data_IF_240684263000
#
_entry.id   IF_240684263000
#
_cell.length_a   1.000
_cell.length_b   1.000
_cell.length_c   1.000
_cell.angle_alpha   90.00
_cell.angle_beta   90.00
_cell.angle_gamma   90.00
#
_symmetry.space_group_name_H-M   'P 1'
#
loop_
_entity.id
_entity.type
_entity.pdbx_description
1 polymer ?
#
# COMPACT_ATOMS: atom_id res chain seq x y z
N UNK A 1 -6.02 11.15 -3.82
CA UNK A 1 -7.11 10.73 -3.56
C UNK A 1 -7.81 9.77 -2.50
N UNK A 2 -8.93 9.58 -1.79
CA UNK A 2 -9.16 8.87 -0.56
C UNK A 2 -9.76 8.06 -1.14
N UNK A 3 -9.89 7.37 -2.23
CA UNK A 3 -10.55 5.95 -2.29
C UNK A 3 -10.41 5.37 -3.80
N UNK A 4 -9.53 6.27 -4.58
CA UNK A 4 -9.24 5.42 -5.85
C UNK A 4 -7.82 5.36 -5.93
N UNK A 5 -7.49 4.51 -7.11
CA UNK A 5 -6.20 4.01 -7.60
C UNK A 5 -6.04 5.19 -8.67
N UNK A 6 -4.99 5.53 -8.72
CA UNK A 6 -4.67 6.87 -9.86
C UNK A 6 -3.38 6.06 -10.66
N UNK A 7 -3.42 6.17 -12.25
CA UNK A 7 -2.37 5.65 -13.27
C UNK A 7 -2.21 7.39 -13.91
N UNK A 8 -0.66 7.16 -13.68
CA UNK A 8 -0.43 8.48 -14.52
C UNK A 8 0.69 7.97 -15.64
N UNK A 9 0.64 8.89 -16.22
CA UNK A 9 1.49 8.77 -17.92
C UNK A 9 2.34 10.21 -18.05
N UNK A 10 3.29 10.55 -18.45
CA UNK A 10 3.84 11.43 -18.65
C UNK A 10 3.74 11.66 -20.56
N UNK A 11 3.53 12.59 -21.16
CA UNK A 11 3.59 13.06 -22.72
C UNK A 11 4.30 11.92 -23.31
N UNK A 12 3.50 11.41 -24.71
CA UNK A 12 4.56 10.31 -25.18
C UNK A 12 4.97 9.02 -24.42
N UNK A 13 4.51 8.98 -23.32
CA UNK A 13 5.16 7.33 -22.39
C UNK A 13 6.20 7.98 -22.04
N UNK A 14 6.93 8.97 -21.97
CA UNK A 14 8.44 9.09 -21.53
C UNK A 14 8.35 8.24 -20.11
N UNK A 15 9.64 8.19 -20.10
CA UNK A 15 9.93 7.27 -19.10
C UNK A 15 9.74 7.85 -17.51
N UNK A 16 9.39 7.34 -16.27
CA UNK A 16 9.81 7.86 -15.04
C UNK A 16 10.35 7.18 -14.31
N UNK A 17 10.99 7.82 -13.64
CA UNK A 17 12.17 6.52 -13.00
C UNK A 17 12.20 7.44 -11.43
N UNK A 18 11.61 6.21 -11.03
CA UNK A 18 11.33 6.29 -9.21
C UNK A 18 12.08 6.35 -9.04
N UNK A 19 12.53 6.95 -7.68
CA UNK A 19 13.75 6.87 -7.10
C UNK A 19 13.26 6.90 -5.37
N UNK A 20 12.29 6.55 -4.70
CA UNK A 20 11.91 6.87 -3.81
C UNK A 20 10.37 6.52 -3.36
N UNK A 21 9.71 5.49 -2.97
CA UNK A 21 8.22 5.04 -2.38
C UNK A 21 8.22 5.12 -1.23
N UNK A 22 7.01 5.86 -0.82
CA UNK A 22 6.42 6.65 0.20
C UNK A 22 7.13 7.42 1.12
N UNK A 23 8.37 8.02 0.40
CA UNK A 23 9.31 8.62 1.52
C UNK A 23 10.47 8.18 1.46
N UNK A 24 10.68 6.62 1.28
CA UNK A 24 11.82 5.67 1.68
C UNK A 24 12.77 5.50 0.28
N UNK A 25 14.19 5.84 0.64
CA UNK A 25 14.64 6.07 -0.92
C UNK A 25 14.80 4.27 -1.20
N UNK A 26 14.87 3.90 -2.59
CA UNK A 26 15.08 2.61 -3.31
C UNK A 26 15.79 2.97 -4.53
N UNK A 27 16.41 1.79 -4.72
CA UNK A 27 17.09 1.51 -6.54
C UNK A 27 16.29 2.13 -7.42
N UNK A 28 17.04 3.22 -7.78
CA UNK A 28 16.26 3.86 -8.97
C UNK A 28 15.81 2.48 -10.20
N UNK A 29 14.38 2.58 -10.72
CA UNK A 29 13.96 1.96 -11.76
C UNK A 29 12.72 2.55 -12.49
N UNK A 30 12.68 2.88 -13.72
CA UNK A 30 11.76 3.28 -14.78
C UNK A 30 10.44 2.32 -14.68
N UNK A 31 9.43 3.33 -14.87
CA UNK A 31 8.48 2.68 -15.23
C UNK A 31 7.38 4.01 -16.33
N UNK A 32 7.01 3.32 -17.43
CA UNK A 32 6.21 4.42 -18.24
C UNK A 32 4.65 4.56 -17.60
N UNK A 33 4.11 3.91 -16.57
CA UNK A 33 2.95 4.15 -16.30
C UNK A 33 3.30 3.99 -14.26
N UNK A 34 3.09 5.32 -13.57
CA UNK A 34 2.80 5.05 -12.44
C UNK A 34 1.52 4.80 -11.65
N UNK A 35 1.28 3.99 -11.13
CA UNK A 35 0.34 3.61 -10.38
C UNK A 35 0.34 3.87 -8.76
N UNK A 36 -0.48 4.80 -8.20
CA UNK A 36 -0.58 5.39 -7.05
C UNK A 36 -2.47 5.03 -6.45
N UNK A 37 -2.21 4.14 -5.60
CA UNK A 37 -3.12 4.15 -4.70
C UNK A 37 -3.33 5.02 -3.45
N UNK A 38 -4.79 5.22 -2.86
CA UNK A 38 -4.92 5.95 -1.63
C UNK A 38 -3.37 6.02 -0.62
N UNK A 39 -2.73 7.16 -0.19
CA UNK A 39 -1.96 7.77 0.64
C UNK A 39 -0.48 7.06 0.02
N UNK A 40 -0.53 6.20 -0.91
CA UNK A 40 1.14 6.15 -1.61
C UNK A 40 1.21 7.14 -2.52
N UNK A 41 2.95 7.45 -2.03
CA UNK A 41 3.71 8.57 -2.87
C UNK A 41 4.76 7.97 -3.70
N UNK A 42 4.97 8.75 -4.33
CA UNK A 42 6.43 8.18 -5.12
C UNK A 42 7.36 9.61 -5.39
N UNK A 43 8.62 9.74 -5.60
CA UNK A 43 9.32 10.65 -5.86
C UNK A 43 10.02 9.80 -6.91
N UNK A 44 10.02 11.14 -8.11
CA UNK A 44 10.06 10.46 -9.51
C UNK A 44 10.96 11.67 -10.32
N UNK A 45 11.83 11.40 -10.92
CA UNK A 45 12.77 12.18 -12.03
C UNK A 45 12.81 11.80 -13.56
N UNK A 46 11.90 12.92 -14.24
CA UNK A 46 11.82 12.90 -15.19
C UNK A 46 13.02 13.65 -16.39
N UNK A 47 13.64 13.57 -17.50
CA UNK A 47 14.13 14.20 -18.20
C UNK A 47 13.60 15.67 -18.54
N UNK A 48 13.99 16.47 -18.44
CA UNK A 48 13.91 17.50 -18.84
C UNK A 48 14.16 17.70 -20.29
N UNK A 49 12.96 18.26 -21.14
CA UNK A 49 13.33 18.11 -22.71
C UNK A 49 12.39 19.02 -23.21
N UNK A 50 13.02 19.74 -24.65
CA UNK A 50 11.68 20.30 -25.25
C UNK A 50 10.27 19.43 -25.24
N UNK A 51 10.16 18.32 -25.00
CA UNK A 51 9.15 17.24 -25.35
C UNK A 51 8.63 16.83 -24.15
N UNK A 52 8.70 17.43 -22.77
CA UNK A 52 8.25 17.05 -21.71
C UNK A 52 7.26 16.82 -21.59
N UNK A 53 6.34 18.12 -22.26
CA UNK A 53 4.53 18.43 -21.88
C UNK A 53 3.75 18.33 -20.72
N UNK A 54 3.16 17.48 -20.70
CA UNK A 54 2.35 17.34 -19.60
C UNK A 54 2.53 15.90 -19.09
N UNK A 55 1.73 15.81 -17.51
CA UNK A 55 1.53 14.67 -16.68
C UNK A 55 0.24 14.51 -16.45
N UNK A 56 -0.55 13.06 -17.28
CA UNK A 56 -1.34 12.90 -17.52
C UNK A 56 -2.34 11.71 -16.50
N UNK A 57 -3.28 11.89 -16.30
CA UNK A 57 -4.03 10.42 -15.28
C UNK A 57 -4.71 10.29 -16.37
N UNK A 58 -4.62 8.72 -16.03
CA UNK A 58 -5.18 7.84 -17.24
C UNK A 58 -6.18 7.11 -17.04
N UNK A 59 -7.01 7.36 -17.55
CA UNK A 59 -8.35 6.31 -16.92
C UNK A 59 -9.07 5.24 -18.24
N UNK A 60 -9.68 4.86 -18.65
CA UNK A 60 -10.29 3.89 -19.36
C UNK A 60 -10.74 4.29 -20.46
N UNK A 61 -11.59 5.73 -20.46
CA UNK A 61 -11.94 6.26 -21.42
C UNK A 61 -11.29 7.63 -21.57
N UNK A 62 -10.71 8.24 -20.97
CA UNK A 62 -10.08 9.64 -20.77
C UNK A 62 -8.57 9.98 -20.58
N UNK A 63 -8.28 10.49 -20.60
CA UNK A 63 -6.45 10.97 -20.18
C UNK A 63 -7.08 12.81 -19.79
N UNK A 64 -6.93 12.88 -18.41
CA UNK A 64 -7.14 13.90 -17.84
C UNK A 64 -5.47 14.82 -17.48
N UNK A 65 -5.36 16.06 -18.01
CA UNK A 65 -3.74 16.23 -17.46
C UNK A 65 -4.01 17.07 -16.04
N UNK A 66 -3.20 16.28 -15.44
CA UNK A 66 -3.05 16.45 -14.16
C UNK A 66 -2.13 17.62 -13.71
N UNK A 67 -0.57 17.60 -14.17
CA UNK A 67 -0.13 18.39 -14.20
C UNK A 67 0.49 19.31 -15.88
N UNK A 68 1.06 20.31 -16.07
CA UNK A 68 2.06 20.68 -17.12
C UNK A 68 3.62 21.31 -16.73
N UNK A 69 4.32 20.81 -17.22
CA UNK A 69 5.52 20.84 -17.36
C UNK A 69 6.18 22.06 -18.28
N UNK A 70 6.77 23.15 -18.03
CA UNK A 70 7.26 24.38 -18.70
C UNK A 70 8.62 24.27 -18.73
N UNK A 71 9.73 23.54 -19.71
CA UNK A 71 11.62 24.31 -19.96
C UNK A 71 11.02 25.38 -20.27
N UNK A 72 11.92 26.18 -19.32
CA UNK A 72 12.47 27.80 -19.44
C UNK A 72 14.33 27.64 -19.99
N UNK A 73 14.79 26.65 -20.17
CA UNK A 73 16.21 26.12 -20.26
C UNK A 73 16.25 24.54 -20.27
N UNK A 74 17.08 23.79 -21.65
CA UNK A 74 17.44 23.07 -21.45
C UNK A 74 19.16 23.44 -20.78
N UNK A 75 19.20 21.95 -20.19
CA UNK A 75 21.04 22.51 -19.31
C UNK A 75 20.83 20.53 -19.68
N UNK A 76 22.44 21.12 -20.68
CA UNK A 76 22.80 19.77 -20.92
C UNK A 76 23.61 18.66 -19.39
N UNK A 77 23.51 19.22 -17.99
CA UNK A 77 24.21 18.59 -16.70
C UNK A 77 23.52 17.53 -16.96
N UNK A 78 24.24 16.34 -17.25
CA UNK A 78 23.55 15.02 -16.87
C UNK A 78 23.21 14.80 -15.69
N UNK A 79 22.20 14.33 -15.52
CA UNK A 79 21.74 13.88 -13.48
C UNK A 79 22.96 13.02 -13.06
N UNK A 80 23.69 12.95 -12.08
CA UNK A 80 24.86 12.55 -10.84
C UNK A 80 23.87 10.76 -10.59
N UNK A 81 24.98 10.53 -10.47
CA UNK A 81 24.56 9.18 -9.78
C UNK A 81 23.55 9.08 -8.85
N UNK A 82 22.54 9.11 -8.56
CA UNK A 82 21.82 8.72 -7.49
C UNK A 82 21.65 7.76 -6.55
N UNK A 83 22.74 7.94 -5.95
CA UNK A 83 23.14 6.75 -4.41
C UNK A 83 21.49 6.83 -3.78
N UNK A 84 20.70 5.65 -3.66
CA UNK A 84 19.70 5.50 -2.71
C UNK A 84 20.13 4.50 -1.69
N UNK A 85 20.01 4.44 -0.30
CA UNK A 85 20.11 3.46 0.55
C UNK A 85 18.96 3.89 0.99
N UNK A 86 18.55 2.14 1.29
CA UNK A 86 17.11 2.24 2.21
C UNK A 86 17.42 3.07 3.37
N UNK A 87 16.34 3.50 4.00
CA UNK A 87 16.73 3.74 5.61
C UNK A 87 17.31 2.72 6.63
N UNK A 88 16.41 1.36 6.23
CA UNK A 88 16.60 -0.10 7.22
C UNK A 88 17.39 -0.93 6.46
N UNK A 89 17.79 -2.15 6.45
CA UNK A 89 18.19 -3.15 6.05
C UNK A 89 17.36 -3.97 6.24
N UNK A 90 16.74 -4.89 5.01
CA UNK A 90 16.30 -5.95 4.87
C UNK A 90 16.03 -6.88 6.41
N UNK A 91 15.06 -7.54 7.09
CA UNK A 91 15.67 -7.72 8.55
C UNK A 91 15.52 -8.96 8.32
N UNK A 92 16.10 -9.85 8.88
CA UNK A 92 16.45 -11.68 9.40
C UNK A 92 14.99 -11.91 9.83
N UNK A 93 14.37 -12.51 8.92
CA UNK A 93 13.50 -12.95 8.99
C UNK A 93 12.98 -14.57 9.21
N UNK A 94 14.30 -15.07 10.34
CA UNK A 94 14.45 -16.77 10.59
C UNK A 94 13.93 -17.36 11.69
N UNK A 95 13.25 -16.10 12.97
CA UNK A 95 12.45 -16.14 14.13
C UNK A 95 11.82 -15.11 13.82
N UNK A 96 11.45 -14.73 13.12
CA UNK A 96 10.27 -14.09 12.61
C UNK A 96 8.97 -13.67 13.01
N UNK A 97 8.05 -13.85 13.19
CA UNK A 97 6.59 -13.74 13.90
C UNK A 97 5.73 -13.53 12.60
N UNK A 98 5.12 -14.89 12.74
CA UNK A 98 4.26 -14.62 11.33
C UNK A 98 2.70 -14.22 11.70
N UNK A 99 2.25 -13.63 11.23
CA UNK A 99 0.80 -13.00 11.46
C UNK A 99 -0.20 -12.94 9.73
N UNK A 100 -0.77 -13.77 10.05
CA UNK A 100 -1.68 -14.24 9.04
C UNK A 100 -2.69 -13.35 9.09
N UNK A 101 -3.36 -12.66 8.15
CA UNK A 101 -4.04 -11.52 8.00
C UNK A 101 -5.00 -11.80 6.86
N UNK A 102 -6.63 -12.38 6.96
CA UNK A 102 -7.10 -12.82 5.40
C UNK A 102 -8.20 -11.38 6.05
N UNK A 103 -8.08 -10.88 4.74
CA UNK A 103 -8.67 -9.30 4.32
C UNK A 103 -9.92 -9.93 3.83
N UNK A 104 -11.37 -9.76 4.07
CA UNK A 104 -12.33 -10.54 3.48
C UNK A 104 -13.80 -9.26 2.98
N UNK A 105 -14.39 -9.57 2.32
CA UNK A 105 -15.57 -8.76 2.27
C UNK A 105 -15.83 -8.26 1.31
N UNK A 106 -16.81 -6.80 1.27
CA UNK A 106 -17.18 -5.96 -0.07
C UNK A 106 -17.81 -6.82 -0.74
N UNK A 107 -18.94 -5.87 -2.08
CA UNK A 107 -19.47 -6.56 -3.05
C UNK A 107 -19.06 -7.77 -3.74
N UNK A 108 -20.06 -8.61 -4.07
CA UNK A 108 -19.26 -9.89 -4.52
C UNK A 108 -18.13 -10.57 -3.79
N UNK A 109 -17.56 -10.32 -2.53
CA UNK A 109 -16.71 -10.73 -1.91
C UNK A 109 -17.27 -12.34 -1.04
N UNK A 110 -16.25 -13.41 -0.59
CA UNK A 110 -17.02 -14.36 0.19
C UNK A 110 -17.24 -14.51 1.59
N UNK A 111 -17.87 -13.08 2.35
CA UNK A 111 -17.68 -13.38 3.74
C UNK A 111 -19.43 -13.21 3.93
N UNK A 112 -19.22 -14.28 4.76
CA UNK A 112 -21.01 -14.46 5.01
C UNK A 112 -21.33 -14.01 6.13
N UNK A 113 -20.51 -13.63 7.02
CA UNK A 113 -20.48 -13.34 8.98
C UNK A 113 -19.61 -13.16 9.57
N UNK A 114 -19.66 -12.61 10.02
CA UNK A 114 -18.27 -11.59 11.17
C UNK A 114 -18.78 -11.24 12.43
N UNK A 115 -17.62 -10.97 13.35
CA UNK A 115 -17.63 -10.63 14.33
C UNK A 115 -17.59 -9.17 14.60
N UNK A 116 -18.73 -8.82 15.24
CA UNK A 116 -18.90 -7.03 15.46
C UNK A 116 -19.10 -6.66 16.85
N UNK A 117 -18.64 -5.98 17.85
CA UNK A 117 -18.87 -5.37 19.16
C UNK A 117 -18.85 -7.17 19.94
N UNK A 118 -17.97 -8.18 19.61
CA UNK A 118 -18.49 -8.94 20.32
C UNK A 118 -19.61 -10.17 19.76
N UNK A 119 -20.39 -9.82 18.90
CA UNK A 119 -21.49 -10.47 18.41
C UNK A 119 -21.08 -10.75 17.03
N UNK A 120 -21.57 -12.40 16.91
CA UNK A 120 -21.51 -12.95 15.17
C UNK A 120 -22.75 -12.40 14.79
N UNK A 121 -22.84 -11.55 13.43
CA UNK A 121 -23.41 -11.59 12.33
C UNK A 121 -23.45 -11.25 10.91
N UNK A 122 -24.54 -12.08 10.26
CA UNK A 122 -24.47 -12.10 9.03
C UNK A 122 -24.35 -10.67 8.05
N UNK A 123 -23.17 -11.12 7.23
CA UNK A 123 -22.75 -9.87 6.53
C UNK A 123 -23.69 -8.54 5.77
N UNK A 124 -25.18 -9.33 5.49
CA UNK A 124 -26.24 -8.55 5.16
C UNK A 124 -26.89 -7.80 5.99
N UNK A 125 -26.64 -8.01 7.41
CA UNK A 125 -27.39 -6.88 8.85
C UNK A 125 -26.24 -6.36 8.69
N UNK A 126 -24.94 -6.96 9.20
CA UNK A 126 -24.06 -5.74 8.87
C UNK A 126 -23.70 -4.49 8.25
N UNK A 127 -23.72 -4.93 7.11
CA UNK A 127 -23.80 -3.61 5.66
C UNK A 127 -25.48 -2.60 5.76
N UNK A 128 -26.68 -3.35 6.55
CA UNK A 128 -27.98 -2.67 6.19
C UNK A 128 -27.64 -1.85 7.28
N UNK A 129 -27.29 -2.42 9.01
CA UNK A 129 -27.72 -1.63 9.96
C UNK A 129 -26.09 -0.88 10.47
N UNK A 130 -25.47 -1.65 10.45
CA UNK A 130 -23.96 -1.27 10.91
C UNK A 130 -23.14 -0.09 9.97
N UNK A 131 -23.45 -0.48 8.80
CA UNK A 131 -22.35 -0.02 7.71
C UNK A 131 -20.77 -0.19 7.19
N UNK A 132 -20.86 -2.00 7.92
CA UNK A 132 -20.08 -2.58 7.68
C UNK A 132 -19.76 -3.82 6.68
N UNK A 133 -18.72 -3.58 5.96
CA UNK A 133 -18.71 -4.37 4.76
C UNK A 133 -17.08 -5.37 4.88
N UNK A 134 -16.57 -4.90 5.59
CA UNK A 134 -15.06 -5.47 5.50
C UNK A 134 -14.32 -5.91 6.73
N UNK A 135 -13.56 -7.61 6.78
CA UNK A 135 -13.37 -8.09 8.40
C UNK A 135 -12.23 -8.56 7.78
N UNK A 136 -11.18 -8.39 8.87
CA UNK A 136 -9.77 -9.17 8.90
C UNK A 136 -9.84 -10.45 10.10
N UNK A 137 -9.79 -11.47 9.38
CA UNK A 137 -9.60 -13.42 9.98
C UNK A 137 -11.16 -12.97 10.63
N UNK A 138 -12.52 -12.55 9.76
CA UNK A 138 -13.50 -12.72 10.06
C UNK A 138 -14.08 -11.78 11.23
N UNK A 139 -13.46 -10.75 11.76
CA UNK A 139 -13.77 -9.68 12.47
C UNK A 139 -13.65 -8.24 11.91
N UNK A 140 -14.61 -7.61 11.86
CA UNK A 140 -15.34 -5.98 11.52
C UNK A 140 -14.21 -5.27 12.55
N UNK A 141 -13.05 -4.63 11.78
CA UNK A 141 -11.99 -4.16 11.95
C UNK A 141 -12.30 -2.89 12.94
N UNK A 142 -11.40 -2.09 13.80
CA UNK A 142 -11.26 -0.83 14.44
C UNK A 142 -9.97 -0.70 15.03
N UNK A 143 -10.01 -0.01 15.82
CA UNK A 143 -9.02 0.40 16.89
C UNK A 143 -8.81 -0.95 18.24
N UNK A 144 -10.28 -1.28 18.28
CA UNK A 144 -10.14 -2.73 18.76
C UNK A 144 -10.28 -3.68 18.55
N UNK A 145 -10.09 -4.06 17.35
CA UNK A 145 -9.42 -5.44 16.98
C UNK A 145 -7.41 -5.36 17.26
N UNK A 146 -7.21 -6.22 18.01
CA UNK A 146 -5.68 -6.66 17.59
C UNK A 146 -5.67 -7.53 16.85
N UNK A 147 -4.44 -6.98 16.27
CA UNK A 147 -4.07 -8.28 15.08
C UNK A 147 -2.52 -9.28 15.63
N UNK A 148 -1.81 -8.03 15.95
CA UNK A 148 -0.69 -9.13 16.93
C UNK A 148 -0.67 -7.79 18.20
N UNK A 149 0.50 -8.77 19.40
CA UNK A 149 0.99 -8.53 20.17
C UNK A 149 2.72 -8.63 20.37
N UNK A 150 3.55 -7.60 20.04
CA UNK A 150 4.52 -8.08 19.44
C UNK A 150 5.68 -7.34 20.68
N UNK A 151 6.68 -7.54 21.05
CA UNK A 151 8.10 -7.07 21.67
C UNK A 151 8.78 -6.30 21.28
N UNK A 152 9.35 -5.18 21.65
CA UNK A 152 10.61 -4.26 21.06
C UNK A 152 11.28 -4.96 20.37
N UNK A 153 11.76 -4.72 18.96
CA UNK A 153 12.79 -5.68 17.92
C UNK A 153 12.63 -6.74 18.09
N UNK A 154 11.24 -7.57 18.24
CA UNK A 154 11.00 -8.62 17.24
C UNK A 154 10.64 -8.05 15.38
N UNK A 155 10.97 -9.29 14.91
CA UNK A 155 11.12 -9.22 13.41
C UNK A 155 9.27 -9.39 13.21
N UNK A 156 8.56 -8.78 12.31
CA UNK A 156 7.67 -9.28 12.13
C UNK A 156 7.05 -9.47 10.60
N UNK A 157 6.17 -10.77 10.17
CA UNK A 157 6.04 -10.98 9.29
C UNK A 157 4.33 -10.68 9.03
N UNK A 158 3.53 -9.78 8.74
CA UNK A 158 2.45 -9.58 8.13
C UNK A 158 2.21 -10.27 6.97
N UNK A 159 1.66 -11.74 6.64
CA UNK A 159 1.44 -12.27 5.79
C UNK A 159 -0.40 -11.78 5.46
N UNK A 160 -0.88 -10.73 4.52
CA UNK A 160 -1.80 -10.55 4.43
C UNK A 160 -1.96 -11.36 2.60
N UNK A 161 -3.58 -11.83 3.07
CA UNK A 161 -4.25 -12.08 1.64
C UNK A 161 -5.63 -11.17 1.30
N UNK A 162 -5.59 -11.01 -0.03
CA UNK A 162 -6.44 -10.12 -0.24
C UNK A 162 -7.97 -11.19 -1.01
N UNK A 163 -8.56 -11.84 0.18
CA UNK A 163 -9.58 -12.78 -0.45
C UNK A 163 -11.30 -11.77 -1.24
N UNK A 164 -10.82 -10.88 -1.53
CA UNK A 164 -11.81 -9.87 -2.06
C UNK A 164 -11.76 -9.66 -3.43
N UNK A 165 -12.93 -8.61 -4.06
CA UNK A 165 -12.99 -8.20 -5.28
C UNK A 165 -12.16 -6.96 -5.92
N UNK A 166 -11.62 -6.75 -4.69
CA UNK A 166 -11.32 -5.50 -4.64
C UNK A 166 -9.56 -4.77 -4.55
N UNK A 167 -9.07 -3.71 -5.21
CA UNK A 167 -8.07 -3.59 -4.64
C UNK A 167 -7.92 -2.68 -3.13
N UNK A 168 -7.08 -3.09 -2.45
CA UNK A 168 -6.73 -2.28 -1.39
C UNK A 168 -5.06 -1.71 -1.10
N UNK A 169 -5.80 -0.19 -0.42
CA UNK A 169 -4.11 0.29 -0.21
C UNK A 169 -3.96 -0.01 1.26
N UNK A 170 -3.23 -0.81 1.66
CA UNK A 170 -2.55 -1.66 3.11
C UNK A 170 -1.01 -0.36 3.80
N UNK A 171 -1.98 0.00 4.58
CA UNK A 171 -1.20 1.07 5.42
C UNK A 171 -1.01 0.66 6.82
N UNK A 172 0.10 0.56 7.51
CA UNK A 172 0.60 0.46 8.56
C UNK A 172 1.32 1.96 9.13
N UNK A 173 0.25 2.24 10.36
CA UNK A 173 1.01 3.24 10.93
C UNK A 173 2.61 3.18 11.81
N UNK A 174 3.31 4.26 12.29
CA UNK A 174 4.44 3.80 13.04
C UNK A 174 5.48 3.08 12.55
N UNK A 175 5.53 2.30 11.46
CA UNK A 175 6.70 1.68 10.82
C UNK A 175 6.79 1.82 9.56
N UNK A 176 8.02 1.10 8.37
CA UNK A 176 7.99 0.97 7.41
C UNK A 176 8.32 -0.52 7.50
N UNK A 177 7.71 -1.23 6.40
CA UNK A 177 7.67 -2.35 5.82
C UNK A 177 8.77 -2.81 4.53
N UNK A 178 9.11 -4.00 4.23
CA UNK A 178 10.07 -4.27 2.99
C UNK A 178 8.37 -5.53 2.55
N UNK A 179 8.17 -5.21 1.52
CA UNK A 179 7.00 -5.67 0.26
C UNK A 179 7.76 -7.05 0.08
N UNK A 180 7.25 -8.06 0.07
CA UNK A 180 7.69 -9.69 -0.54
C UNK A 180 6.35 -10.08 -1.18
N UNK A 181 5.88 -10.47 -2.73
CA UNK A 181 4.80 -10.82 -3.16
C UNK A 181 5.35 -11.91 -4.11
N UNK A 182 4.60 -12.45 -4.01
CA UNK A 182 4.55 -13.70 -4.83
C UNK A 182 3.99 -14.17 -6.15
N UNK A 183 2.91 -13.40 -6.34
CA UNK A 183 2.18 -13.12 -7.81
C UNK A 183 2.76 -12.66 -8.69
N UNK A 184 3.01 -11.94 -8.88
CA UNK A 184 4.12 -10.96 -9.68
C UNK A 184 5.11 -12.12 -10.49
N UNK A 185 5.47 -13.29 -10.01
CA UNK A 185 6.30 -14.04 -10.75
C UNK A 185 8.21 -13.44 -10.67
N UNK A 186 7.79 -12.03 -9.46
CA UNK A 186 9.69 -11.44 -9.18
C UNK A 186 9.61 -11.34 -7.99
N UNK A 187 10.10 -11.87 -7.21
CA UNK A 187 10.76 -11.82 -6.03
C UNK A 187 10.91 -10.15 -5.93
N UNK A 188 9.50 -9.23 -5.66
CA UNK A 188 10.01 -8.05 -5.25
C UNK A 188 10.79 -7.43 -4.02
N UNK A 189 12.03 -7.95 -3.76
CA UNK A 189 12.58 -7.83 -2.98
C UNK A 189 12.85 -6.01 -2.89
N UNK A 190 12.53 -5.38 -2.05
CA UNK A 190 12.91 -4.30 -2.02
C UNK A 190 12.49 -2.94 -1.82
N UNK A 191 11.57 -2.85 -2.22
CA UNK A 191 10.98 -1.57 -1.64
C UNK A 191 10.46 -0.99 -0.63
N UNK A 192 11.38 -0.59 0.35
CA UNK A 192 10.62 -0.15 1.95
C UNK A 192 9.43 1.28 1.29
N UNK A 193 8.27 0.63 2.36
CA UNK A 193 7.12 1.63 2.26
C UNK A 193 6.24 1.86 3.58
N UNK A 194 5.53 2.90 3.53
CA UNK A 194 4.80 2.08 4.54
C UNK A 194 3.35 1.81 4.10
N UNK A 195 2.74 2.14 2.87
CA UNK A 195 1.82 1.71 2.25
C UNK A 195 1.98 0.69 0.68
N UNK A 196 0.71 -0.18 1.08
CA UNK A 196 0.81 -1.34 -0.46
C UNK A 196 -0.49 -1.57 -0.98
N UNK A 197 -0.61 -1.26 -1.70
CA UNK A 197 -1.21 -1.81 -3.50
C UNK A 197 -1.52 -3.04 -3.71
N UNK A 198 -2.45 -3.79 -2.72
CA UNK A 198 -2.80 -5.20 -3.06
C UNK A 198 -3.83 -5.11 -3.97
N UNK A 199 -3.48 -6.36 -4.87
CA UNK A 199 -4.54 -6.87 -6.25
C UNK A 199 -5.73 -7.65 -5.72
N UNK A 200 -6.52 -7.83 -6.25
CA UNK A 200 -7.54 -8.78 -5.55
C UNK A 200 -6.94 -10.37 -6.16
N UNK A 201 -7.25 -11.24 -4.60
CA UNK A 201 -6.36 -12.34 -4.58
C UNK A 201 -4.85 -12.74 -4.47
N UNK A 202 -4.53 -11.54 -4.29
CA UNK A 202 -2.86 -11.14 -3.40
C UNK A 202 -2.64 -11.66 -2.37
N UNK A 203 -1.69 -12.30 -1.96
CA UNK A 203 -1.02 -12.58 -0.65
C UNK A 203 0.40 -11.85 -1.07
N UNK A 204 0.78 -10.74 -0.39
CA UNK A 204 1.87 -10.26 0.15
C UNK A 204 2.10 -10.51 1.71
N UNK A 205 3.39 -10.47 1.84
CA UNK A 205 4.22 -10.41 3.16
C UNK A 205 4.87 -8.85 3.55
N UNK A 206 4.90 -8.44 4.36
CA UNK A 206 5.06 -7.46 4.89
C UNK A 206 5.75 -7.40 5.91
N UNK A 207 7.14 -7.48 5.45
CA UNK A 207 8.54 -7.51 6.78
C UNK A 207 8.63 -6.06 7.49
N UNK A 208 8.63 -6.41 9.09
CA UNK A 208 9.33 -5.03 9.17
C UNK A 208 9.94 -5.29 10.72
N UNK A 209 10.50 -4.66 11.61
CA UNK A 209 10.90 -4.76 13.04
C UNK A 209 10.18 -3.83 14.08
N UNK A 210 9.66 -4.38 14.54
CA UNK A 210 8.77 -3.52 15.85
C UNK A 210 10.04 -2.64 16.57
N UNK A 211 10.23 -1.63 15.92
CA UNK A 211 10.73 -0.74 16.44
C UNK A 211 10.55 0.58 17.21
N UNK A 212 9.37 0.78 17.03
CA UNK A 212 8.37 1.78 17.65
C UNK A 212 7.40 1.40 18.95
N UNK A 213 7.24 1.69 20.07
CA UNK A 213 6.77 1.36 21.13
C UNK A 213 5.33 2.11 20.82
N UNK A 214 4.05 1.67 20.88
CA UNK A 214 2.84 1.81 20.76
C UNK A 214 1.69 1.01 20.35
N UNK A 215 0.41 1.86 19.67
CA UNK A 215 -0.41 0.89 19.41
C UNK A 215 -0.84 1.42 17.99
N UNK A 216 -0.60 1.04 17.23
CA UNK A 216 -0.35 1.05 15.61
C UNK A 216 -1.38 0.62 14.71
N UNK A 217 -2.10 1.18 14.05
CA UNK A 217 -3.45 0.65 13.46
C UNK A 217 -2.66 0.58 11.94
N UNK A 218 -3.23 -0.72 11.46
CA UNK A 218 -2.74 -1.75 10.00
C UNK A 218 -4.04 -1.11 9.20
N UNK A 219 -4.56 -0.63 8.67
CA UNK A 219 -5.70 -0.81 7.90
C UNK A 219 -5.76 -0.25 6.05
N UNK A 220 -6.73 -0.08 5.40
CA UNK A 220 -7.29 -0.18 4.13
C UNK A 220 -6.83 1.59 4.32
N UNK A 221 -6.22 2.23 3.40
CA UNK A 221 -6.07 3.29 3.16
C UNK A 221 -7.25 4.37 1.89
N UNK A 222 -7.94 3.43 1.76
CA UNK A 222 -9.39 3.45 0.99
C UNK A 222 -10.50 3.91 2.65
N UNK A 223 -10.66 5.23 2.55
CA UNK A 223 -11.09 5.49 3.71
C UNK A 223 -12.40 5.33 4.28
N UNK A 224 -13.12 4.61 3.15
CA UNK A 224 -14.73 3.75 2.59
C UNK A 224 -14.59 2.51 3.67
N UNK A 225 -12.99 1.91 3.01
CA UNK A 225 -12.78 0.64 3.30
C UNK A 225 -12.80 0.73 4.95
N UNK A 226 -11.50 1.49 5.51
CA UNK A 226 -11.10 1.64 6.50
C UNK A 226 -12.64 1.66 7.40
N UNK A 227 -13.30 2.84 7.21
CA UNK A 227 -14.89 3.25 8.04
C UNK A 227 -15.73 1.79 7.62
N UNK A 228 -15.73 1.17 6.66
CA UNK A 228 -16.49 -0.54 6.70
C UNK A 228 -15.87 -1.50 7.71
N UNK A 229 -14.81 -1.22 8.06
CA UNK A 229 -14.34 -2.31 8.92
C UNK A 229 -12.88 -2.67 8.52
N UNK A 230 -12.43 -2.39 7.54
CA UNK A 230 -11.52 -2.73 7.33
C UNK A 230 -9.97 -2.47 7.65
N UNK A 231 -9.15 -2.71 9.26
CA UNK A 231 -8.45 -2.56 10.15
C UNK A 231 -8.20 -3.25 11.56
N UNK A 232 -7.34 -3.25 11.99
CA UNK A 232 -7.10 -3.36 13.45
C UNK A 232 -5.41 -2.95 13.93
N UNK A 233 -5.13 -3.40 14.72
CA UNK A 233 -4.05 -2.38 15.69
C UNK A 233 -3.05 -3.94 16.01
N UNK A 234 -1.85 -2.98 15.99
CA UNK A 234 -0.26 -3.88 16.73
C UNK A 234 0.16 -3.52 17.16
N UNK A 235 0.31 -4.12 18.41
CA UNK A 235 0.86 -3.62 19.62
C UNK A 235 2.09 -3.49 19.61
N UNK A 236 3.41 -2.78 20.18
CA UNK A 236 4.87 -2.79 20.07
C UNK A 236 5.05 -2.47 21.66
N UNK A 237 5.71 -3.52 22.29
CA UNK A 237 5.73 -3.12 23.89
C UNK A 237 7.33 -3.55 24.22
#
# INVERSE_FOLDING_TARGET
>A
ANARVLSFQLSRKAPMQIIALDGAPCVPFNVDTLRLGPAQRADVIVQAGPDLGSLYEVTAGDNFEAARFVSKRVSESALGNISTSPWYPYPDTKDAKLINIHMQGGAMGNLISAVFEGEEMPIRQLALEKQKFWAFNGQVGGYEHLLADLNLGDTAILRVFNDSRWEHTMHLHGHHFWVKSKEFGKETRGVLRDTYLMAPGETADLVFIADNPGLWLFHCHALEHHAGGMGGVISVS
#
